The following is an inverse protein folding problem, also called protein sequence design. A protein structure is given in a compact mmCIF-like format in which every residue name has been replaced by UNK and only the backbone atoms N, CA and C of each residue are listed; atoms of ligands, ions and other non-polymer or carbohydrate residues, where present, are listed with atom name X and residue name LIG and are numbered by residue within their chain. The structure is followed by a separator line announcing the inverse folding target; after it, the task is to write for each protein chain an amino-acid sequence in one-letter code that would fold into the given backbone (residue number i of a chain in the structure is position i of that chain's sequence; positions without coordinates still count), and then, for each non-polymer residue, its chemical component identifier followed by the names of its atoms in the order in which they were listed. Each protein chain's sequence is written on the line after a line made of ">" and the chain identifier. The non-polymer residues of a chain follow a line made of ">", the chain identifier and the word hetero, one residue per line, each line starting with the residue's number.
data_IF_423203737090
#
_entry.id   IF_423203737090
#
_cell.length_a   1.000
_cell.length_b   1.000
_cell.length_c   1.000
_cell.angle_alpha   90.00
_cell.angle_beta   90.00
_cell.angle_gamma   90.00
#
_symmetry.space_group_name_H-M   'P 1'
#
loop_
_entity.id
_entity.type
_entity.pdbx_description
1 polymer ?
#
# COMPACT_ATOMS: atom_id res chain seq x y z
N UNK A 1 18.91 -26.75 2.60
CA UNK A 1 18.72 -24.79 3.36
C UNK A 1 17.21 -25.29 4.37
N UNK A 2 18.27 -24.80 5.57
CA UNK A 2 18.26 -24.83 6.41
C UNK A 2 16.82 -23.60 6.79
N UNK A 3 15.63 -24.36 6.65
CA UNK A 3 14.17 -23.71 7.45
C UNK A 3 14.59 -23.29 8.39
N UNK A 4 15.17 -21.92 8.55
CA UNK A 4 14.93 -21.30 10.15
C UNK A 4 13.50 -21.40 10.63
N UNK A 5 13.23 -22.02 12.01
CA UNK A 5 12.16 -21.78 12.22
C UNK A 5 11.97 -20.52 13.42
N UNK A 6 11.61 -19.26 12.99
CA UNK A 6 11.14 -18.05 13.44
C UNK A 6 10.18 -18.37 14.71
N UNK A 7 10.75 -18.07 16.14
CA UNK A 7 9.94 -17.83 16.76
C UNK A 7 8.85 -17.18 16.86
N UNK A 8 7.67 -17.18 16.40
CA UNK A 8 6.58 -16.14 17.01
C UNK A 8 5.92 -15.87 18.03
N UNK A 9 6.00 -14.72 18.10
CA UNK A 9 5.80 -14.08 19.75
C UNK A 9 4.25 -13.10 19.41
N UNK A 10 3.24 -14.53 20.41
CA UNK A 10 2.43 -14.43 20.78
C UNK A 10 1.12 -14.33 20.09
N UNK A 11 0.43 -15.52 19.60
CA UNK A 11 -0.42 -16.24 19.41
C UNK A 11 -1.49 -16.09 20.05
N UNK A 12 -2.56 -14.43 20.46
CA UNK A 12 -3.77 -14.74 20.73
C UNK A 12 -4.69 -14.19 19.92
N UNK A 13 -5.69 -14.94 20.05
CA UNK A 13 -6.83 -15.39 19.54
C UNK A 13 -7.97 -13.84 19.08
N UNK A 14 -7.48 -13.32 17.53
CA UNK A 14 -8.80 -12.60 16.79
C UNK A 14 -8.73 -12.81 15.64
N UNK A 15 -10.08 -13.39 15.58
CA UNK A 15 -10.93 -13.57 14.41
C UNK A 15 -10.77 -12.29 13.40
N UNK A 16 -10.15 -12.39 12.55
CA UNK A 16 -10.31 -11.25 11.42
C UNK A 16 -9.21 -10.17 11.31
N UNK A 17 -7.76 -10.30 11.61
CA UNK A 17 -6.91 -9.43 11.53
C UNK A 17 -5.76 -9.96 10.88
N UNK A 18 -5.27 -9.60 9.96
CA UNK A 18 -3.83 -10.40 9.19
C UNK A 18 -2.82 -9.86 10.34
N UNK A 19 -1.92 -10.75 10.54
CA UNK A 19 -0.82 -10.29 11.02
C UNK A 19 -0.23 -9.01 10.49
N UNK A 20 0.39 -8.08 11.77
CA UNK A 20 0.85 -6.91 11.11
C UNK A 20 1.96 -7.40 11.01
N UNK A 21 3.28 -6.85 9.83
CA UNK A 21 4.30 -7.59 9.29
C UNK A 21 5.26 -7.86 10.24
N UNK A 22 5.10 -6.33 11.39
CA UNK A 22 5.75 -6.91 12.63
C UNK A 22 5.54 -7.40 13.91
N UNK A 23 4.59 -8.43 13.87
CA UNK A 23 3.97 -9.09 14.74
C UNK A 23 4.41 -10.87 14.70
N UNK A 24 4.28 -11.00 13.47
CA UNK A 24 4.47 -12.46 13.03
C UNK A 24 4.76 -12.64 11.93
N UNK A 25 5.62 -13.62 11.38
CA UNK A 25 6.10 -13.74 9.95
C UNK A 25 4.48 -13.84 8.84
N UNK A 26 4.71 -13.47 7.73
CA UNK A 26 3.49 -13.35 6.52
C UNK A 26 3.73 -15.00 5.90
N UNK A 27 2.75 -15.62 5.58
CA UNK A 27 2.63 -16.76 4.88
C UNK A 27 2.95 -16.52 3.23
N UNK A 28 2.90 -17.07 2.61
CA UNK A 28 3.41 -17.03 1.05
C UNK A 28 2.20 -16.16 0.03
N UNK A 29 1.20 -16.58 0.27
CA UNK A 29 -0.04 -16.09 0.00
C UNK A 29 -0.26 -14.53 0.69
N UNK A 30 -0.32 -13.77 1.86
CA UNK A 30 0.06 -12.84 2.09
C UNK A 30 0.95 -11.90 1.70
N UNK A 31 2.46 -12.29 1.53
CA UNK A 31 3.63 -11.61 1.56
C UNK A 31 3.28 -11.48 -0.41
N UNK A 32 2.37 -12.80 -1.15
CA UNK A 32 2.34 -12.49 -2.63
C UNK A 32 1.46 -11.34 -3.42
N UNK A 33 0.37 -11.28 -2.33
CA UNK A 33 -0.90 -10.12 -2.05
C UNK A 33 -0.14 -9.01 -1.68
N UNK A 34 0.33 -8.45 -0.88
CA UNK A 34 0.73 -7.05 -0.62
C UNK A 34 2.12 -6.56 -1.51
N UNK A 35 2.39 -8.03 -1.98
CA UNK A 35 4.10 -7.34 -2.85
C UNK A 35 3.24 -7.13 -4.29
N UNK A 36 1.85 -7.23 -4.15
CA UNK A 36 1.21 -6.89 -5.82
C UNK A 36 1.09 -5.15 -5.24
N UNK A 37 0.19 -4.92 -4.43
CA UNK A 37 -0.28 -3.33 -3.62
C UNK A 37 1.62 -3.23 -3.92
N UNK A 38 2.25 -2.99 -3.51
CA UNK A 38 3.27 -2.15 -2.87
C UNK A 38 4.54 -2.43 -4.21
N UNK A 39 4.52 -3.43 -4.89
CA UNK A 39 4.44 -2.97 -6.46
C UNK A 39 3.84 -1.78 -7.24
N UNK A 40 2.41 -1.82 -7.47
CA UNK A 40 2.02 -0.94 -7.59
C UNK A 40 1.64 0.48 -6.79
N UNK A 41 2.41 0.43 -5.73
CA UNK A 41 2.69 1.82 -4.92
C UNK A 41 4.14 2.84 -5.52
N UNK A 42 5.37 1.63 -5.85
CA UNK A 42 6.38 1.32 -5.49
C UNK A 42 6.54 2.45 -7.12
N UNK A 43 5.89 3.11 -7.63
CA UNK A 43 6.24 4.04 -8.88
C UNK A 43 5.80 5.42 -8.58
N UNK A 44 6.46 6.20 -9.05
CA UNK A 44 6.42 8.11 -8.73
C UNK A 44 5.02 8.45 -9.12
N UNK A 45 4.83 8.14 -10.14
CA UNK A 45 3.81 8.67 -10.87
C UNK A 45 2.25 8.29 -10.71
N UNK A 46 2.20 6.33 -10.13
CA UNK A 46 1.44 5.70 -9.66
C UNK A 46 0.87 6.26 -7.91
N UNK A 47 1.94 6.84 -7.58
CA UNK A 47 1.73 7.05 -6.25
C UNK A 47 1.06 8.82 -5.96
N UNK A 48 1.48 9.52 -7.10
CA UNK A 48 1.32 10.65 -7.41
C UNK A 48 -0.24 10.96 -7.75
N UNK A 49 -0.48 10.00 -9.08
CA UNK A 49 -1.85 9.86 -9.01
C UNK A 49 -2.99 9.40 -8.14
N UNK A 50 -2.67 8.21 -7.05
CA UNK A 50 -3.54 7.62 -6.02
C UNK A 50 -3.11 9.14 -5.17
N UNK A 51 -2.52 10.45 -4.77
CA UNK A 51 -2.67 10.72 -3.65
C UNK A 51 -3.54 12.28 -4.23
N UNK A 52 -3.67 12.67 -5.36
CA UNK A 52 -4.29 13.39 -6.14
C UNK A 52 -5.78 12.94 -6.07
N UNK A 53 -6.02 11.50 -6.42
CA UNK A 53 -7.17 11.00 -6.15
C UNK A 53 -7.81 10.86 -4.65
N UNK A 54 -7.33 10.42 -3.50
CA UNK A 54 -7.74 10.35 -2.65
C UNK A 54 -7.37 11.74 -1.05
N UNK A 55 -6.93 12.70 -2.13
CA UNK A 55 -7.10 13.91 -1.78
C UNK A 55 -8.33 14.73 -2.09
N UNK A 56 -9.06 14.36 -3.22
CA UNK A 56 -10.08 15.12 -3.82
C UNK A 56 -11.26 15.20 -2.89
N UNK A 57 -11.52 15.92 -2.59
CA UNK A 57 -12.77 16.36 -1.29
C UNK A 57 -14.35 16.04 -1.93
N UNK A 58 -14.27 15.88 -3.21
CA UNK A 58 -15.67 15.50 -3.95
C UNK A 58 -15.31 13.62 -3.66
N UNK A 59 -14.37 13.00 -3.05
CA UNK A 59 -14.17 11.49 -3.15
C UNK A 59 -14.15 11.02 -4.31
N UNK A 60 -14.25 11.64 -6.02
CA UNK A 60 -13.76 10.81 -6.69
C UNK A 60 -13.15 11.93 -7.87
N UNK A 61 -12.61 11.50 -8.56
CA UNK A 61 -11.86 12.63 -10.01
C UNK A 61 -12.01 11.80 -11.27
N UNK A 62 -12.22 13.04 -11.97
CA UNK A 62 -11.83 12.73 -13.50
C UNK A 62 -10.50 12.55 -14.18
N UNK A 63 -10.78 11.39 -14.89
CA UNK A 63 -8.96 11.32 -15.95
C UNK A 63 -8.61 12.57 -16.66
N UNK A 64 -9.46 13.89 -16.93
CA UNK A 64 -9.19 14.62 -17.34
C UNK A 64 -8.75 15.77 -16.18
N UNK A 65 -8.74 15.49 -15.72
CA UNK A 65 -8.51 16.40 -14.18
C UNK A 65 -7.01 15.94 -13.68
N UNK A 66 -6.65 15.04 -14.14
CA UNK A 66 -5.22 14.10 -13.84
C UNK A 66 -4.69 14.00 -14.67
N UNK A 67 -4.77 14.17 -15.96
CA UNK A 67 -3.55 13.76 -17.03
C UNK A 67 -2.88 14.93 -16.76
N UNK A 68 -3.38 16.26 -17.05
CA UNK A 68 -2.58 17.59 -16.92
C UNK A 68 -1.22 17.92 -15.93
N UNK A 69 -1.48 17.11 -15.13
CA UNK A 69 -0.52 16.97 -14.07
C UNK A 69 1.00 16.94 -13.76
N UNK A 70 0.80 16.19 -15.31
CA UNK A 70 1.95 15.49 -15.41
C UNK A 70 2.59 15.35 -16.99
N UNK A 71 4.02 15.67 -17.39
CA UNK A 71 3.98 15.30 -19.22
C UNK A 71 4.49 14.04 -20.01
N UNK A 72 3.06 13.44 -19.19
CA UNK A 72 2.68 12.22 -19.67
C UNK A 72 1.41 12.01 -21.32
N UNK A 73 1.82 11.00 -21.89
CA UNK A 73 0.80 10.60 -22.38
C UNK A 73 -0.44 9.84 -22.02
N UNK A 74 -1.93 10.35 -22.23
CA UNK A 74 -2.69 9.60 -21.95
C UNK A 74 -2.81 8.04 -22.14
N UNK A 75 -2.55 7.23 -22.67
CA UNK A 75 -2.20 5.83 -23.05
C UNK A 75 -1.32 5.60 -21.61
N UNK A 76 -0.75 6.12 -21.58
CA UNK A 76 0.81 5.85 -19.83
C UNK A 76 -0.25 6.35 -19.05
N UNK A 77 -0.71 7.24 -18.53
CA UNK A 77 -1.51 7.66 -17.25
C UNK A 77 -3.03 6.32 -17.33
N UNK A 78 -3.54 6.35 -18.39
CA UNK A 78 -4.60 4.96 -18.50
C UNK A 78 -4.02 3.78 -17.88
N UNK A 79 -2.49 3.37 -18.61
CA UNK A 79 -1.79 1.93 -17.87
C UNK A 79 -2.20 2.12 -16.30
N UNK A 80 -1.22 3.65 -16.13
CA UNK A 80 -0.84 3.64 -14.42
C UNK A 80 -2.64 3.18 -13.66
N UNK A 81 -3.36 3.97 -13.93
CA UNK A 81 -4.71 4.12 -13.70
C UNK A 81 -5.07 2.46 -13.32
N UNK A 82 -4.72 1.66 -14.19
CA UNK A 82 -5.14 0.06 -14.61
C UNK A 82 -4.65 -0.66 -13.49
N UNK A 83 -3.21 -0.66 -13.22
CA UNK A 83 -2.40 -0.84 -12.30
C UNK A 83 -2.91 -0.96 -11.50
N UNK A 84 -3.21 0.75 -10.84
CA UNK A 84 -3.83 0.94 -9.54
C UNK A 84 -4.97 0.31 -9.30
N UNK A 85 -5.97 0.35 -10.23
CA UNK A 85 -7.30 -0.51 -10.15
C UNK A 85 -6.87 -2.09 -10.03
N UNK A 86 -6.55 -2.83 -10.48
CA UNK A 86 -5.60 -4.11 -10.45
C UNK A 86 -4.92 -4.37 -9.12
N UNK A 87 -4.11 -3.48 -8.57
CA UNK A 87 -3.97 -3.71 -6.74
C UNK A 87 -4.90 -3.34 -5.90
N UNK A 88 -6.30 -3.09 -6.57
CA UNK A 88 -7.17 -2.84 -5.65
C UNK A 88 -7.28 -1.67 -4.74
N UNK A 89 -6.76 -0.63 -5.61
CA UNK A 89 -5.99 0.28 -4.24
C UNK A 89 -7.38 1.67 -4.65
N UNK A 90 -8.03 1.68 -6.09
CA UNK A 90 -9.19 2.84 -7.12
C UNK A 90 -10.03 2.04 -7.89
N UNK A 91 -11.17 2.35 -8.06
CA UNK A 91 -11.90 1.67 -8.73
C UNK A 91 -12.26 2.68 -9.66
N UNK A 92 -12.88 2.73 -10.84
CA UNK A 92 -13.77 3.53 -11.59
C UNK A 92 -15.17 3.28 -12.39
N UNK A 93 -15.65 4.29 -12.50
CA UNK A 93 -17.25 4.66 -13.28
C UNK A 93 -17.09 5.40 -14.32
N UNK A 94 -17.65 4.96 -15.43
CA UNK A 94 -17.92 5.31 -16.42
C UNK A 94 -19.45 6.12 -16.56
N UNK A 95 -19.01 7.61 -16.78
CA UNK A 95 -20.28 8.51 -16.80
C UNK A 95 -20.32 9.17 -18.59
N UNK A 96 -20.87 8.31 -19.34
CA UNK A 96 -20.76 8.87 -20.45
C UNK A 96 -19.78 8.87 -21.39
N UNK A 97 -19.10 10.07 -21.32
CA UNK A 97 -17.12 10.16 -22.41
C UNK A 97 -16.53 10.18 -21.85
N UNK A 98 -16.72 10.27 -20.31
CA UNK A 98 -15.51 10.63 -19.04
C UNK A 98 -15.73 9.28 -17.72
N UNK A 99 -14.52 9.40 -18.16
CA UNK A 99 -13.99 8.12 -16.66
C UNK A 99 -13.72 8.56 -15.05
N UNK A 100 -14.48 8.47 -14.06
CA UNK A 100 -14.43 9.10 -12.70
C UNK A 100 -13.26 7.57 -11.51
N UNK A 101 -12.76 8.24 -11.22
CA UNK A 101 -11.71 7.35 -10.14
C UNK A 101 -11.89 8.13 -8.83
N UNK A 102 -11.43 6.66 -7.76
CA UNK A 102 -12.08 6.87 -6.79
C UNK A 102 -11.00 6.12 -5.80
N UNK A 103 -11.34 6.45 -4.53
CA UNK A 103 -10.31 5.70 -3.43
C UNK A 103 -10.99 4.70 -3.13
N UNK A 104 -10.27 3.51 -3.13
CA UNK A 104 -10.83 2.48 -2.12
C UNK A 104 -10.34 2.08 -1.11
N UNK A 105 -10.99 2.51 0.29
CA UNK A 105 -10.34 2.82 1.43
C UNK A 105 -9.79 1.58 2.37
N UNK A 106 -10.72 0.28 1.93
CA UNK A 106 -10.32 -0.99 2.24
C UNK A 106 -9.04 -1.29 2.31
N UNK A 107 -8.40 -1.34 1.20
CA UNK A 107 -7.23 -1.87 0.91
C UNK A 107 -6.27 -0.41 1.73
N UNK A 108 -6.22 0.79 1.71
CA UNK A 108 -5.19 1.97 2.28
C UNK A 108 -5.71 1.38 3.99
N UNK A 109 -6.67 1.46 4.49
CA UNK A 109 -6.78 0.89 6.01
C UNK A 109 -6.16 -0.38 6.21
N UNK A 110 -6.03 -1.90 5.12
CA UNK A 110 -5.44 -2.55 4.92
C UNK A 110 -3.80 -2.46 5.26
N UNK A 111 -3.46 -1.48 4.65
CA UNK A 111 -2.12 -1.12 4.40
C UNK A 111 -1.14 -0.69 5.16
N UNK A 112 -1.90 0.50 6.25
CA UNK A 112 -1.76 0.85 7.34
C UNK A 112 -1.85 0.00 8.71
N UNK A 113 -2.93 -0.55 8.58
CA UNK A 113 -2.97 -2.24 9.57
C UNK A 113 -1.42 -3.02 9.64
N UNK A 114 -1.00 -3.53 8.41
CA UNK A 114 0.05 -4.32 8.20
C UNK A 114 1.22 -3.47 8.40
N UNK A 115 1.62 -2.43 8.44
CA UNK A 115 2.87 -1.25 8.79
C UNK A 115 2.61 -0.50 10.02
N UNK A 116 1.78 -0.64 10.82
CA UNK A 116 1.49 0.42 12.12
C UNK A 116 2.34 -0.48 12.99
N UNK A 117 3.13 0.33 13.29
CA UNK A 117 4.12 -0.79 14.65
C UNK A 117 3.45 -0.62 16.01
N UNK A 118 2.43 -1.44 16.68
CA UNK A 118 2.27 -1.69 17.93
C UNK A 118 3.30 -0.54 19.00
N UNK A 119 2.28 -0.16 19.62
CA UNK A 119 3.08 1.03 20.03
C UNK A 119 3.05 0.07 21.44
N UNK A 120 4.61 0.02 21.83
CA UNK A 120 4.59 -0.25 23.30
C UNK A 120 6.55 -0.93 23.72
N UNK A 121 7.07 -1.21 22.41
CA UNK A 121 8.60 -1.94 22.13
C UNK A 121 9.14 -1.30 21.80
N UNK A 122 10.45 -0.56 23.22
CA UNK A 122 11.52 0.11 22.51
C UNK A 122 12.10 -0.18 21.60
N UNK A 123 12.77 0.14 20.03
CA UNK A 123 13.67 -0.33 19.22
C UNK A 123 14.63 -1.35 20.43
N UNK A 124 15.54 -1.70 20.07
CA UNK A 124 16.90 -2.13 20.65
C UNK A 124 17.56 -1.14 20.29
N UNK A 125 18.22 -0.03 21.21
CA UNK A 125 18.69 1.06 20.65
C UNK A 125 20.14 0.60 19.97
N UNK A 126 20.52 1.16 19.19
CA UNK A 126 21.80 0.75 18.28
C UNK A 126 22.50 0.58 19.71
N UNK A 127 23.44 0.19 19.26
CA UNK A 127 24.71 -0.25 20.54
C UNK A 127 26.00 0.41 19.58
N UNK A 128 25.85 1.55 19.43
CA UNK A 128 27.04 2.66 19.44
C UNK A 128 28.58 1.57 20.25
N UNK A 129 28.96 0.59 19.37
CA UNK A 129 30.79 0.28 20.14
C UNK A 129 30.85 1.68 20.06
N UNK A 130 31.27 2.40 20.97
CA UNK A 130 32.36 3.47 21.26
C UNK A 130 33.26 2.86 21.77
N UNK A 131 34.39 2.57 21.09
CA UNK A 131 35.60 3.20 21.11
C UNK A 131 36.23 3.30 22.75
N UNK A 132 36.69 2.16 22.94
CA UNK A 132 38.04 2.58 24.67
C UNK A 132 38.34 1.35 24.75
N UNK A 133 39.74 0.81 24.34
CA UNK A 133 40.81 1.27 24.53
C UNK A 133 42.07 0.42 24.41
#
# INVERSE_FOLDING_TARGET
>A
MSKQEFAVLGQDDVEGCCPALLTAPLDEDQAADLAKIFKALGDPVRLRLLSMIASRAGGEVCVCDLTPAFDLSQPTISHHLKLLKQAGLIDSERRGTWVYYRLLPQTTDRLASVLTRPAGQPLPAKTSAGAAS
#
